data_IF_395999664743
#
_entry.id   IF_395999664743
#
_cell.length_a   1.000
_cell.length_b   1.000
_cell.length_c   1.000
_cell.angle_alpha   90.00
_cell.angle_beta   90.00
_cell.angle_gamma   90.00
#
_symmetry.space_group_name_H-M   'P 1'
#
loop_
_entity.id
_entity.type
_entity.pdbx_description
1 polymer ?
#
# COMPACT_ATOMS: atom_id res chain seq x y z
N UNK A 1 -24.23 2.19 26.14
CA UNK A 1 -22.95 2.57 25.93
C UNK A 1 -21.55 1.60 25.46
N UNK A 2 -20.95 1.86 24.54
CA UNK A 2 -20.00 1.71 24.28
C UNK A 2 -19.26 1.42 24.74
N UNK A 3 -18.32 0.22 25.49
CA UNK A 3 -17.16 0.37 26.28
C UNK A 3 -16.13 1.41 25.46
N UNK A 4 -15.10 1.73 26.36
CA UNK A 4 -13.94 2.50 25.57
C UNK A 4 -13.42 1.16 25.17
N UNK A 5 -12.67 0.86 23.92
CA UNK A 5 -12.10 -0.11 23.12
C UNK A 5 -10.51 0.83 23.73
N UNK A 6 -9.80 0.03 24.45
CA UNK A 6 -8.54 0.23 24.51
C UNK A 6 -7.92 0.57 22.97
N UNK A 7 -7.37 1.92 22.90
CA UNK A 7 -6.51 2.11 21.41
C UNK A 7 -5.21 1.44 21.71
N UNK A 8 -5.19 0.12 21.16
CA UNK A 8 -3.69 -0.71 21.01
C UNK A 8 -2.68 0.60 20.39
N UNK A 9 -1.53 -0.05 20.72
CA UNK A 9 -0.61 0.96 20.31
C UNK A 9 -0.12 0.34 18.72
N UNK A 10 -0.88 0.97 17.72
CA UNK A 10 -0.36 0.39 16.28
C UNK A 10 0.47 1.40 15.76
N UNK A 11 1.36 0.91 15.34
CA UNK A 11 2.54 1.26 14.73
C UNK A 11 2.07 1.47 13.16
N UNK A 12 1.81 2.64 12.60
CA UNK A 12 1.77 2.99 11.45
C UNK A 12 3.02 3.77 10.72
N UNK A 13 3.14 3.14 9.17
CA UNK A 13 4.04 3.77 8.44
C UNK A 13 3.44 4.42 7.31
N UNK A 14 3.88 5.39 6.28
CA UNK A 14 3.38 6.28 5.05
C UNK A 14 4.47 6.46 4.51
N UNK A 15 4.35 5.85 3.28
CA UNK A 15 5.68 6.18 2.49
C UNK A 15 5.91 7.03 1.78
N UNK A 16 5.01 8.11 1.59
CA UNK A 16 4.46 9.29 0.81
C UNK A 16 5.16 8.99 -0.73
N UNK A 17 5.61 10.02 -1.16
CA UNK A 17 6.05 9.84 -2.74
C UNK A 17 7.25 9.61 -2.49
N UNK A 18 7.81 8.60 -3.09
CA UNK A 18 9.56 8.34 -3.58
C UNK A 18 9.42 6.71 -4.11
N UNK A 19 10.69 6.64 -4.25
CA UNK A 19 11.03 5.30 -5.17
C UNK A 19 11.39 4.31 -3.78
N UNK A 20 11.73 3.23 -3.95
CA UNK A 20 12.66 1.98 -3.28
C UNK A 20 13.76 1.97 -3.42
N UNK A 21 14.31 1.95 -1.89
CA UNK A 21 15.85 2.17 -1.36
C UNK A 21 16.11 1.17 -0.21
N UNK A 22 16.98 1.37 0.34
CA UNK A 22 17.77 0.53 0.97
C UNK A 22 16.91 1.16 2.36
N UNK A 23 16.63 1.94 2.74
CA UNK A 23 16.10 2.84 3.61
C UNK A 23 14.85 2.08 4.71
N UNK A 24 13.64 1.45 3.83
CA UNK A 24 12.97 0.78 4.06
C UNK A 24 13.23 -0.27 4.69
N UNK A 25 14.04 -1.26 4.26
CA UNK A 25 14.85 -2.10 5.49
C UNK A 25 15.37 -1.67 6.46
N UNK A 26 16.53 -0.69 6.37
CA UNK A 26 16.49 0.03 7.75
C UNK A 26 15.82 0.67 8.79
N UNK A 27 14.69 1.09 8.03
CA UNK A 27 13.54 1.47 8.81
C UNK A 27 12.88 0.45 9.60
N UNK A 28 12.42 -0.65 9.05
CA UNK A 28 11.98 -1.83 9.54
C UNK A 28 12.63 -3.09 10.27
N UNK A 29 14.11 -2.77 10.67
CA UNK A 29 14.38 -3.42 11.52
C UNK A 29 14.70 -2.51 12.81
N UNK A 30 15.03 -0.92 12.81
CA UNK A 30 14.55 -0.02 13.36
C UNK A 30 13.36 0.18 14.39
N UNK A 31 12.34 0.49 13.57
CA UNK A 31 10.80 0.18 13.89
C UNK A 31 9.97 -0.57 13.76
N UNK A 32 10.21 -1.55 13.20
CA UNK A 32 9.33 -2.43 12.73
C UNK A 32 8.76 -3.98 13.73
N UNK A 33 7.66 -4.84 13.77
CA UNK A 33 7.26 -4.59 12.33
C UNK A 33 5.67 -3.52 12.66
N UNK A 34 5.28 -3.15 11.37
CA UNK A 34 4.05 -2.51 11.26
C UNK A 34 3.03 -2.82 11.15
N UNK A 35 1.88 -2.63 11.69
CA UNK A 35 0.43 -3.04 12.21
C UNK A 35 0.08 -2.57 10.62
N UNK A 36 0.00 -1.39 10.00
CA UNK A 36 -0.53 -0.89 8.14
C UNK A 36 1.03 -0.12 7.91
N UNK A 37 0.67 -0.22 6.52
CA UNK A 37 1.64 0.61 5.60
C UNK A 37 1.10 1.47 4.50
N UNK A 38 0.85 2.48 4.19
CA UNK A 38 0.74 3.29 3.62
C UNK A 38 1.48 3.72 2.56
N UNK A 39 1.74 2.88 1.34
CA UNK A 39 2.76 2.36 0.43
C UNK A 39 2.43 2.92 -1.38
N UNK A 40 3.31 3.58 -1.79
CA UNK A 40 3.34 4.29 -3.27
C UNK A 40 2.81 3.42 -4.43
N UNK A 41 1.85 3.73 -5.59
CA UNK A 41 1.34 2.88 -6.11
C UNK A 41 1.10 3.71 -7.64
N UNK A 42 1.23 5.22 -7.39
CA UNK A 42 0.26 5.47 -8.76
C UNK A 42 1.32 6.20 -9.59
N UNK A 43 2.49 6.45 -9.61
CA UNK A 43 2.87 7.11 -10.81
C UNK A 43 4.17 6.16 -11.95
N UNK A 44 4.61 4.91 -11.23
CA UNK A 44 6.04 4.62 -11.54
C UNK A 44 5.39 4.11 -13.00
N UNK A 45 6.42 4.78 -14.13
CA UNK A 45 6.68 4.02 -15.45
C UNK A 45 8.01 3.90 -15.44
N UNK A 46 8.70 3.43 -16.54
CA UNK A 46 9.60 3.02 -16.68
C UNK A 46 10.70 4.07 -16.86
N UNK A 47 10.44 5.19 -17.20
CA UNK A 47 11.19 6.46 -17.19
C UNK A 47 11.16 7.61 -15.74
N UNK A 48 10.48 7.32 -14.44
CA UNK A 48 10.52 7.73 -13.43
C UNK A 48 10.93 6.47 -12.38
N UNK A 49 11.32 5.42 -12.34
CA UNK A 49 11.68 4.43 -11.81
C UNK A 49 13.00 4.94 -10.38
N UNK A 50 13.36 5.76 -11.02
CA UNK A 50 14.33 6.53 -9.71
C UNK A 50 13.66 6.95 -8.87
N UNK A 51 12.51 7.74 -8.99
CA UNK A 51 11.92 8.79 -8.09
C UNK A 51 10.06 8.42 -7.63
N UNK A 52 9.95 7.52 -8.60
CA UNK A 52 8.22 6.96 -7.87
C UNK A 52 8.49 5.30 -7.82
N UNK A 53 7.89 4.30 -6.62
CA UNK A 53 7.79 2.75 -6.77
C UNK A 53 7.29 2.77 -7.78
N UNK A 54 7.45 1.73 -8.62
CA UNK A 54 6.93 0.74 -9.34
C UNK A 54 5.78 -0.35 -8.31
N UNK A 55 5.17 -0.99 -9.01
CA UNK A 55 4.27 -1.78 -8.19
C UNK A 55 4.65 -3.01 -7.04
N UNK A 56 6.00 -3.70 -7.90
CA UNK A 56 7.00 -4.79 -7.40
C UNK A 56 7.59 -4.33 -6.29
N UNK A 57 8.08 -3.12 -6.62
CA UNK A 57 8.71 -2.19 -5.47
C UNK A 57 8.19 -1.93 -4.31
N UNK A 58 7.12 -1.52 -4.44
CA UNK A 58 6.02 -1.69 -3.38
C UNK A 58 6.01 -2.74 -1.99
N UNK A 59 5.73 -3.69 -3.09
CA UNK A 59 5.47 -5.06 -2.50
C UNK A 59 7.20 -5.32 -1.83
N UNK A 60 8.01 -5.28 -2.20
CA UNK A 60 9.37 -5.60 -1.54
C UNK A 60 9.67 -4.33 -0.46
N UNK A 61 9.30 -3.21 -0.70
CA UNK A 61 9.17 -2.09 0.35
C UNK A 61 8.73 -2.85 1.73
N UNK A 62 7.36 -2.66 1.43
CA UNK A 62 6.46 -3.58 2.18
C UNK A 62 7.27 -4.89 3.36
N UNK A 63 8.03 -5.71 2.71
CA UNK A 63 8.20 -7.00 3.17
C UNK A 63 9.63 -6.33 4.06
N UNK A 64 10.36 -5.36 3.27
CA UNK A 64 11.29 -4.69 4.35
C UNK A 64 11.33 -4.15 5.44
N UNK A 65 9.95 -3.53 5.45
CA UNK A 65 9.51 -2.76 6.44
C UNK A 65 8.73 -3.64 7.49
N UNK A 66 9.07 -5.06 7.24
CA UNK A 66 7.92 -5.72 8.05
C UNK A 66 6.40 -5.61 8.29
N UNK A 67 6.04 -4.84 7.59
CA UNK A 67 4.25 -4.55 7.08
C UNK A 67 3.53 -5.73 7.71
N UNK A 68 2.34 -5.49 8.44
CA UNK A 68 1.02 -6.79 8.05
C UNK A 68 0.21 -6.57 7.30
N UNK A 69 -0.10 -5.74 7.09
CA UNK A 69 -1.31 -5.03 6.27
C UNK A 69 -1.14 -3.70 5.27
N UNK A 70 -0.82 -3.92 3.97
CA UNK A 70 -0.31 -2.75 2.86
C UNK A 70 -1.51 -1.95 2.53
N UNK A 71 -1.92 -1.00 2.52
CA UNK A 71 -2.43 0.12 1.79
C UNK A 71 -1.59 1.13 0.49
N UNK A 72 -1.92 0.61 -0.72
CA UNK A 72 -1.43 1.26 -1.78
C UNK A 72 -2.13 2.40 -2.31
N UNK A 73 -1.10 3.42 -2.13
CA UNK A 73 -1.68 4.86 -2.37
C UNK A 73 -1.18 5.67 -3.04
N UNK A 74 -1.74 7.12 -3.94
CA UNK A 74 -1.58 7.61 -4.94
C UNK A 74 -2.10 7.12 -6.44
N UNK A 75 -3.04 6.09 -6.42
CA UNK A 75 -3.71 5.96 -7.42
C UNK A 75 -5.19 5.76 -7.61
N UNK A 76 -5.92 5.93 -8.66
CA UNK A 76 -7.23 6.40 -8.62
C UNK A 76 -7.93 7.36 -8.15
N UNK A 77 -6.97 8.66 -8.46
CA UNK A 77 -7.48 9.94 -8.04
C UNK A 77 -7.41 10.76 -9.29
N UNK A 78 -6.01 10.85 -9.87
CA UNK A 78 -5.74 11.63 -11.02
C UNK A 78 -5.02 10.81 -12.21
N UNK A 79 -5.25 11.26 -13.53
CA UNK A 79 -4.43 10.33 -14.73
C UNK A 79 -3.34 11.17 -14.90
N UNK A 80 -2.48 11.28 -14.45
CA UNK A 80 -1.67 12.71 -15.05
C UNK A 80 -0.98 11.79 -16.24
N UNK A 81 -0.29 10.01 -16.28
CA UNK A 81 0.54 9.82 -16.99
C UNK A 81 0.14 8.58 -17.23
N UNK A 82 -1.03 7.57 -17.22
CA UNK A 82 -1.16 6.44 -17.78
C UNK A 82 -2.79 6.30 -18.07
N UNK A 83 -3.14 5.65 -19.52
CA UNK A 83 -4.74 5.98 -19.58
C UNK A 83 -4.66 4.64 -19.21
N UNK A 84 -4.31 3.76 -18.79
CA UNK A 84 -4.75 2.59 -18.39
C UNK A 84 -5.08 2.45 -16.78
N UNK A 85 -5.50 3.94 -16.06
CA UNK A 85 -4.68 3.98 -14.46
C UNK A 85 -5.12 2.52 -13.47
N UNK A 86 -5.52 1.79 -13.88
CA UNK A 86 -6.07 0.78 -12.74
C UNK A 86 -4.62 -0.49 -12.93
N UNK A 87 -3.49 -0.31 -13.81
CA UNK A 87 -2.90 -0.97 -14.06
C UNK A 87 -1.74 -1.36 -12.97
N UNK A 88 -1.36 -0.03 -12.42
CA UNK A 88 -0.28 -0.11 -11.27
C UNK A 88 -1.17 -1.30 -10.05
N UNK A 89 -2.41 -0.76 -9.59
CA UNK A 89 -3.13 -1.69 -8.38
C UNK A 89 -3.20 -3.44 -8.83
N UNK A 90 -3.55 -3.09 -10.19
CA UNK A 90 -3.27 -4.84 -10.66
C UNK A 90 -2.60 -5.23 -10.34
N UNK A 91 -1.13 -5.13 -10.90
CA UNK A 91 -0.12 -4.77 -11.01
C UNK A 91 0.49 -5.62 -9.24
N UNK A 92 0.10 -4.76 -8.54
CA UNK A 92 0.56 -4.58 -6.89
C UNK A 92 -0.10 -5.65 -6.44
N UNK A 93 -1.20 -6.37 -6.54
CA UNK A 93 -2.20 -7.14 -6.40
C UNK A 93 -1.57 -8.95 -6.36
N UNK A 94 -1.42 -8.35 -7.98
CA UNK A 94 -0.59 -9.75 -8.35
C UNK A 94 0.78 -10.20 -7.98
N UNK A 95 1.43 -9.20 -7.94
CA UNK A 95 2.94 -9.30 -6.81
C UNK A 95 2.54 -9.48 -5.60
N UNK A 96 1.60 -8.85 -4.92
CA UNK A 96 1.49 -8.86 -3.46
C UNK A 96 1.33 -10.53 -3.05
N UNK A 97 0.12 -11.31 -3.80
CA UNK A 97 -0.70 -12.92 -3.96
C UNK A 97 1.14 -13.33 -3.94
N UNK A 98 2.04 -13.18 -5.10
CA UNK A 98 2.93 -14.11 -5.58
C UNK A 98 4.00 -13.91 -3.83
N UNK A 99 4.31 -13.26 -3.51
CA UNK A 99 4.81 -12.87 -2.34
C UNK A 99 4.40 -13.09 -0.69
N UNK A 100 2.63 -13.56 -0.96
CA UNK A 100 2.25 -14.00 0.49
C UNK A 100 2.13 -12.40 1.31
N UNK A 101 1.69 -11.29 0.62
CA UNK A 101 1.43 -10.22 1.58
C UNK A 101 0.06 -9.84 1.02
N UNK A 102 -0.15 -9.08 2.58
CA UNK A 102 -2.02 -9.24 2.60
C UNK A 102 -2.17 -7.51 2.02
N UNK A 103 -3.11 -7.10 1.18
CA UNK A 103 -2.63 -6.05 0.85
C UNK A 103 -4.92 -5.38 0.57
N UNK A 104 -4.75 -4.74 1.65
CA UNK A 104 -6.28 -4.35 1.33
C UNK A 104 -6.53 -2.44 0.25
N UNK A 105 -7.35 -2.89 -0.87
CA UNK A 105 -7.71 -1.80 -1.46
C UNK A 105 -9.24 -0.89 -1.36
N UNK A 106 -9.44 -0.12 0.14
CA UNK A 106 -10.46 0.51 0.07
C UNK A 106 -10.75 1.69 -0.77
N UNK A 107 -11.80 1.53 -1.41
CA UNK A 107 -12.75 2.79 -1.74
C UNK A 107 -12.38 3.94 -0.96
N UNK A 108 -12.94 5.19 -2.17
CA UNK A 108 -12.34 6.68 -1.73
C UNK A 108 -13.08 6.66 -0.84
N UNK A 109 -12.66 6.84 0.59
CA UNK A 109 -13.98 7.13 1.72
C UNK A 109 -14.15 6.30 2.60
N UNK A 110 -13.60 4.65 2.13
CA UNK A 110 -13.73 3.80 2.67
C UNK A 110 -12.85 3.34 4.08
N UNK A 111 -13.40 2.88 5.15
CA UNK A 111 -12.60 3.14 6.27
C UNK A 111 -11.95 1.68 6.08
N UNK A 112 -10.81 1.86 6.98
CA UNK A 112 -9.69 0.06 7.36
C UNK A 112 -9.55 0.42 8.74
N UNK A 113 -9.94 -0.78 9.56
CA UNK A 113 -9.74 -1.15 10.98
C UNK A 113 -8.84 -2.09 10.91
N UNK A 114 -7.95 -2.08 11.51
CA UNK A 114 -6.38 -2.41 12.02
C UNK A 114 -7.27 -3.76 12.95
N UNK A 115 -6.66 -5.12 12.51
CA UNK A 115 -7.27 -6.75 13.09
C UNK A 115 -8.49 -6.78 12.65
N UNK A 116 -9.14 -6.18 12.04
CA UNK A 116 -10.59 -6.51 11.49
C UNK A 116 -10.55 -7.10 9.96
N UNK A 117 -11.35 -7.75 9.22
CA UNK A 117 -11.69 -7.95 8.22
C UNK A 117 -11.92 -7.40 7.21
N UNK A 118 -11.39 -6.55 6.70
CA UNK A 118 -11.25 -5.26 5.51
C UNK A 118 -12.46 -5.66 4.76
N UNK A 119 -13.25 -5.34 3.74
CA UNK A 119 -13.30 -5.35 2.38
C UNK A 119 -12.13 -5.04 1.19
N UNK A 120 -11.69 -6.13 0.87
CA UNK A 120 -10.92 -5.47 -0.53
C UNK A 120 -11.66 -6.08 -2.10
N UNK A 121 -12.86 -5.72 -2.03
CA UNK A 121 -13.49 -5.61 -3.10
C UNK A 121 -12.83 -4.80 -4.18
N UNK A 122 -12.45 -5.71 -5.91
CA UNK A 122 -11.98 -4.66 -6.45
C UNK A 122 -12.74 -3.71 -7.35
N UNK A 123 -13.12 -2.39 -6.42
CA UNK A 123 -14.50 -1.39 -6.87
C UNK A 123 -14.09 -0.78 -7.89
N UNK A 124 -12.44 -0.76 -8.63
CA UNK A 124 -12.48 0.34 -9.87
C UNK A 124 -12.49 -0.83 -10.89
N UNK A 125 -13.01 -2.08 -10.71
CA UNK A 125 -13.45 -2.96 -12.10
C UNK A 125 -14.78 -2.07 -12.40
N UNK A 126 -15.59 -1.88 -11.62
CA UNK A 126 -17.00 -0.66 -12.22
C UNK A 126 -16.95 0.08 -12.55
N UNK A 127 -15.58 1.12 -12.94
CA UNK A 127 -15.60 2.04 -13.37
C UNK A 127 -14.43 2.15 -14.39
N UNK A 128 -14.06 0.75 -14.90
CA UNK A 128 -13.04 0.79 -16.31
C UNK A 128 -13.54 1.25 -17.65
#
# INVERSE_FOLDING_TARGET
MPEPSETGNSIIFFSGDGAYGPHFKLIGDKYGPFDITFMECGQANALFGQIHMVPEKAVQAQIDLKGQLMVPIHWGMFSQSNPNWTSQVERLIIEAQKKDVQVVTPMIGEVVTIGDNNSNRQWWRDYK
#
